data_IF_637429134874
#
_entry.id   IF_637429134874
#
_cell.length_a   1.000
_cell.length_b   1.000
_cell.length_c   1.000
_cell.angle_alpha   90.00
_cell.angle_beta   90.00
_cell.angle_gamma   90.00
#
_symmetry.space_group_name_H-M   'P 1'
#
loop_
_entity.id
_entity.type
_entity.pdbx_description
1 polymer ?
#
# COMPACT_ATOMS: atom_id res chain seq x y z
N UNK A 1 4.62 -1.86 7.70
CA UNK A 1 5.42 -1.97 6.70
C UNK A 1 5.05 -1.18 5.52
N UNK A 2 3.64 -1.88 4.61
CA UNK A 2 3.31 -0.88 4.24
C UNK A 2 1.58 -0.88 3.66
N UNK A 3 1.02 -1.69 3.69
CA UNK A 3 -0.37 -2.35 3.47
C UNK A 3 -0.89 -1.50 4.53
N UNK A 4 -0.67 -1.57 5.98
CA UNK A 4 -1.17 -1.58 7.21
C UNK A 4 -1.15 0.19 6.94
N UNK A 5 0.20 1.26 6.52
CA UNK A 5 -0.16 2.33 6.44
C UNK A 5 -1.25 3.19 5.47
N UNK A 6 -1.59 2.03 4.34
CA UNK A 6 -2.52 2.55 3.18
C UNK A 6 -3.70 2.56 4.11
N UNK A 7 -3.89 1.34 4.64
CA UNK A 7 -5.09 0.87 5.09
C UNK A 7 -5.25 2.28 6.43
N UNK A 8 -4.01 2.61 7.12
CA UNK A 8 -4.47 3.99 8.41
C UNK A 8 -4.65 5.46 7.61
N UNK A 9 -4.22 5.52 6.33
CA UNK A 9 -4.94 6.53 5.35
C UNK A 9 -5.82 6.59 4.86
N UNK A 10 -6.73 5.75 4.54
CA UNK A 10 -8.19 5.55 3.65
C UNK A 10 -9.06 5.83 5.42
N UNK A 11 -8.82 4.86 6.69
CA UNK A 11 -9.49 5.47 7.74
C UNK A 11 -9.49 6.42 8.30
N UNK A 12 -8.02 7.53 8.00
CA UNK A 12 -8.68 8.84 8.35
C UNK A 12 -9.13 9.67 7.31
N UNK A 13 -8.99 9.08 5.99
CA UNK A 13 -9.83 10.33 4.87
C UNK A 13 -11.78 9.41 5.00
N UNK A 14 -11.74 8.61 5.37
CA UNK A 14 -13.34 7.73 5.76
C UNK A 14 -13.77 8.35 7.12
N UNK A 15 -13.07 9.04 7.91
CA UNK A 15 -13.41 9.68 8.63
C UNK A 15 -13.56 11.41 8.40
N UNK A 16 -13.09 12.14 7.48
CA UNK A 16 -13.03 12.91 6.76
C UNK A 16 -12.01 14.13 7.05
N UNK A 17 -11.18 13.32 7.06
CA UNK A 17 -9.68 14.45 6.85
C UNK A 17 -8.91 14.50 5.94
N UNK A 18 -8.39 15.47 5.62
CA UNK A 18 -7.67 16.05 4.10
C UNK A 18 -6.73 14.90 3.61
N UNK A 19 -6.60 14.86 2.59
CA UNK A 19 -5.28 14.38 2.29
C UNK A 19 -4.06 14.43 2.72
N UNK A 20 -3.57 15.40 2.81
CA UNK A 20 -2.30 15.84 3.72
C UNK A 20 -2.37 15.93 5.02
N UNK A 21 -3.07 16.03 5.62
CA UNK A 21 -3.75 15.60 7.25
C UNK A 21 -3.68 14.33 6.97
N UNK A 22 -4.37 13.13 6.67
CA UNK A 22 -4.33 11.43 6.82
C UNK A 22 -2.33 11.32 6.31
N UNK A 23 -1.74 11.88 5.22
CA UNK A 23 -0.32 11.70 5.54
C UNK A 23 0.55 11.94 6.50
N UNK A 24 -0.03 13.47 6.68
CA UNK A 24 0.99 14.04 8.05
C UNK A 24 1.09 12.80 9.00
N UNK A 25 -0.41 12.56 9.26
CA UNK A 25 -0.37 11.60 10.61
C UNK A 25 -0.10 10.28 10.49
N UNK A 26 -0.05 9.81 8.99
CA UNK A 26 0.61 8.95 9.07
C UNK A 26 2.14 8.38 8.57
N UNK A 27 2.38 9.77 8.97
CA UNK A 27 4.29 10.27 8.56
C UNK A 27 4.34 9.41 6.81
N UNK A 28 3.35 9.66 6.15
CA UNK A 28 3.79 9.10 4.71
C UNK A 28 4.01 10.59 4.02
N UNK A 29 4.72 10.17 2.83
CA UNK A 29 4.44 11.22 2.15
C UNK A 29 3.44 10.05 0.84
N UNK A 30 2.92 11.54 0.09
CA UNK A 30 2.00 11.05 -1.20
C UNK A 30 2.46 9.96 -1.58
N UNK A 31 3.97 10.20 -3.11
CA UNK A 31 4.69 9.42 -3.37
C UNK A 31 5.01 7.68 -2.70
N UNK A 32 5.49 7.82 -1.92
CA UNK A 32 5.25 6.23 -1.22
C UNK A 32 3.41 5.63 -1.15
N UNK A 33 2.78 6.30 -0.69
CA UNK A 33 1.23 5.99 -0.68
C UNK A 33 0.69 5.49 -2.71
N UNK A 34 1.49 6.60 -3.39
CA UNK A 34 0.77 5.91 -4.66
C UNK A 34 1.61 4.86 -5.37
N UNK A 35 3.05 5.25 -4.98
CA UNK A 35 3.89 3.97 -5.44
C UNK A 35 3.12 2.22 -5.08
N UNK A 36 2.69 2.21 -3.24
CA UNK A 36 2.30 0.99 -3.20
C UNK A 36 0.99 0.91 -2.78
N UNK A 37 -0.03 1.58 -3.49
CA UNK A 37 -1.65 1.55 -3.52
C UNK A 37 -1.78 0.30 -4.08
N UNK A 38 -1.25 0.19 -5.28
CA UNK A 38 -1.24 -1.84 -6.13
C UNK A 38 -1.42 -2.43 -5.62
N UNK A 39 -0.49 -2.61 -4.44
CA UNK A 39 -0.02 -3.99 -3.38
C UNK A 39 -1.41 -3.87 -2.67
N UNK A 40 -1.95 -2.42 -1.88
CA UNK A 40 -3.15 -2.93 -1.02
C UNK A 40 -4.12 -3.48 -1.86
N UNK A 41 -4.38 -2.41 -2.68
CA UNK A 41 -5.36 -3.02 -3.74
C UNK A 41 -5.97 -4.50 -4.23
N UNK A 42 -4.49 -4.97 -4.45
CA UNK A 42 -4.34 -6.39 -4.77
C UNK A 42 -4.36 -7.25 -3.63
N UNK A 43 -4.05 -6.96 -2.20
CA UNK A 43 -4.98 -7.69 -0.93
C UNK A 43 -5.83 -7.76 -0.55
N UNK A 44 -6.59 -6.38 -0.83
CA UNK A 44 -8.13 -6.52 -0.70
C UNK A 44 -8.86 -7.04 -1.54
N UNK A 45 -8.29 -6.85 -2.93
CA UNK A 45 -9.31 -8.01 -3.91
C UNK A 45 -9.08 -9.41 -4.09
N UNK A 46 -8.14 -9.47 -4.04
CA UNK A 46 -7.56 -11.24 -4.35
C UNK A 46 -6.38 -11.48 -3.37
N UNK A 47 -6.41 -11.74 -2.10
CA UNK A 47 -5.74 -12.33 -0.67
C UNK A 47 -4.82 -13.33 -1.40
N UNK A 48 -5.69 -14.15 -2.52
CA UNK A 48 -4.81 -15.53 -2.99
C UNK A 48 -3.63 -15.29 -3.90
N UNK A 49 -4.11 -14.19 -4.55
CA UNK A 49 -2.85 -13.65 -6.08
C UNK A 49 -2.00 -13.17 -5.44
N UNK A 50 -2.25 -11.98 -3.89
CA UNK A 50 -1.73 -11.34 -3.47
C UNK A 50 -0.25 -12.44 -2.28
N UNK A 51 -0.95 -13.48 -1.81
CA UNK A 51 -0.22 -14.31 -1.15
C UNK A 51 1.33 -15.20 -1.97
N UNK A 52 0.63 -15.77 -3.78
CA UNK A 52 1.53 -15.63 -4.64
C UNK A 52 2.29 -15.24 -4.96
N UNK A 53 2.13 -14.04 -5.05
CA UNK A 53 3.54 -12.94 -5.48
C UNK A 53 4.46 -12.56 -3.90
N UNK A 54 3.96 -12.42 -2.67
CA UNK A 54 4.34 -12.62 -1.89
C UNK A 54 5.58 -14.12 -1.39
N UNK A 55 5.11 -15.07 -1.83
CA UNK A 55 5.72 -16.20 -1.69
C UNK A 55 6.98 -16.07 -3.11
N UNK A 56 6.38 -15.42 -4.04
CA UNK A 56 8.34 -15.24 -5.24
C UNK A 56 8.54 -14.05 -4.85
N UNK A 57 8.33 -12.97 -3.83
CA UNK A 57 9.44 -12.15 -4.01
C UNK A 57 9.89 -12.79 -3.12
N UNK A 58 11.32 -12.18 -3.68
CA UNK A 58 12.75 -12.50 -2.98
C UNK A 58 13.31 -11.50 -2.32
N UNK A 59 14.20 -11.93 -1.18
CA UNK A 59 14.33 -10.43 0.03
C UNK A 59 15.57 -9.86 -0.84
N UNK A 60 15.86 -8.65 -0.75
CA UNK A 60 16.46 -7.46 -1.73
C UNK A 60 15.80 -6.34 -3.05
N UNK A 61 14.66 -7.83 -3.35
CA UNK A 61 14.43 -6.86 -4.16
C UNK A 61 13.31 -5.88 -4.22
N UNK A 62 13.22 -4.63 -4.84
CA UNK A 62 12.37 -3.39 -4.06
C UNK A 62 10.98 -3.05 -4.01
N UNK A 63 10.00 -3.04 -3.22
CA UNK A 63 8.56 -3.07 -3.33
C UNK A 63 8.35 -2.24 -4.29
N UNK A 64 9.34 -1.26 -5.03
CA UNK A 64 8.29 -0.84 -6.13
C UNK A 64 8.07 -1.60 -7.30
N UNK A 65 8.75 -2.13 -7.52
CA UNK A 65 8.93 -3.41 -8.40
C UNK A 65 7.79 -4.77 -8.06
N UNK A 66 7.87 -4.73 -7.29
CA UNK A 66 6.70 -5.55 -6.19
C UNK A 66 5.37 -5.02 -6.74
N UNK A 67 5.03 -3.77 -6.27
CA UNK A 67 4.07 -2.71 -6.64
C UNK A 67 3.36 -3.19 -8.32
N UNK A 68 4.74 -3.15 -8.90
CA UNK A 68 4.22 -3.15 -10.72
C UNK A 68 3.55 -4.74 -10.91
N UNK A 69 4.13 -5.87 -10.14
CA UNK A 69 3.62 -7.00 -10.29
C UNK A 69 1.96 -7.05 -9.68
N UNK A 70 1.53 -5.75 -8.63
CA UNK A 70 0.29 -6.13 -8.88
C UNK A 70 -0.41 -4.99 -9.19
N UNK A 71 -0.06 -4.42 -10.43
CA UNK A 71 -0.68 -3.69 -11.14
C UNK A 71 -1.76 -4.73 -12.03
#
# INVERSE_FOLDING_TARGET
LVIGRYKKVLKYLSKGATKTEAYQVCSVDRKTIVDTSAIAELEACDITVYNKLCAAFQKGQKLSDFADHCR
#
